data_IF_354956572443
#
_entry.id   IF_354956572443
#
_cell.length_a   1.000
_cell.length_b   1.000
_cell.length_c   1.000
_cell.angle_alpha   90.00
_cell.angle_beta   90.00
_cell.angle_gamma   90.00
#
_symmetry.space_group_name_H-M   'P 1'
#
loop_
_entity.id
_entity.type
_entity.pdbx_description
1 polymer ?
#
# COMPACT_ATOMS: atom_id res chain seq x y z
N UNK A 1 -18.12 3.38 1.53
CA UNK A 1 -18.27 1.95 2.01
C UNK A 1 -18.97 1.33 0.55
N UNK A 2 -18.45 0.84 -0.24
CA UNK A 2 -19.68 0.39 -1.35
C UNK A 2 -19.11 -1.50 -2.07
N UNK A 3 -19.83 -2.12 -2.65
CA UNK A 3 -19.88 -3.39 -3.22
C UNK A 3 -19.97 -4.46 -1.75
N UNK A 4 -19.40 -5.39 -1.93
CA UNK A 4 -19.41 -6.30 -0.89
C UNK A 4 -19.06 -6.27 0.37
N UNK A 5 -18.18 -5.09 0.60
CA UNK A 5 -17.31 -4.96 1.88
C UNK A 5 -17.95 -5.16 3.28
N UNK A 6 -17.23 -5.60 3.77
CA UNK A 6 -17.45 -6.01 5.36
C UNK A 6 -16.79 -6.34 6.05
N UNK A 7 -17.38 -4.84 7.09
CA UNK A 7 -16.76 -4.55 8.39
C UNK A 7 -17.39 -4.30 9.60
N UNK A 8 -16.49 -4.84 10.69
CA UNK A 8 -17.25 -5.65 11.89
C UNK A 8 -15.86 -4.85 12.62
N UNK A 9 -16.12 -5.36 14.29
CA UNK A 9 -15.87 -5.33 15.20
C UNK A 9 -14.91 -3.33 15.32
N UNK A 10 -14.46 -3.52 16.36
CA UNK A 10 -14.23 -1.96 16.55
C UNK A 10 -13.68 -1.02 15.34
N UNK A 11 -14.10 -1.11 13.96
CA UNK A 11 -13.04 -0.64 13.01
C UNK A 11 -13.85 0.77 12.89
N UNK A 12 -13.06 1.82 12.83
CA UNK A 12 -13.16 3.05 12.31
C UNK A 12 -13.07 3.74 11.49
N UNK A 13 -13.60 4.48 10.63
CA UNK A 13 -12.98 4.97 9.24
C UNK A 13 -14.05 6.67 9.16
N UNK A 14 -13.11 7.02 8.36
CA UNK A 14 -13.44 8.70 8.68
C UNK A 14 -12.54 9.17 7.39
N UNK A 15 -12.90 10.79 7.32
CA UNK A 15 -12.53 11.48 6.27
C UNK A 15 -13.21 10.98 4.86
N UNK A 16 -12.36 10.87 4.11
CA UNK A 16 -12.35 10.79 2.97
C UNK A 16 -12.27 9.08 1.93
N UNK A 17 -11.95 8.35 2.91
CA UNK A 17 -11.64 6.24 3.03
C UNK A 17 -12.86 5.84 1.89
N UNK A 18 -11.92 5.42 1.30
CA UNK A 18 -13.06 4.57 0.66
C UNK A 18 -13.00 2.84 0.72
N UNK A 19 -13.46 2.21 0.69
CA UNK A 19 -13.31 0.57 0.74
C UNK A 19 -14.77 -0.10 -0.17
N UNK A 20 -13.97 -0.82 -0.84
CA UNK A 20 -15.22 -1.19 -2.19
C UNK A 20 -14.90 -2.74 -2.18
N UNK A 21 -15.15 -3.38 -3.15
CA UNK A 21 -15.52 -4.82 -3.70
C UNK A 21 -15.88 -5.90 -2.47
N UNK A 22 -14.62 -6.50 -2.10
CA UNK A 22 -15.26 -8.00 -1.51
C UNK A 22 -14.04 -7.58 -0.33
N UNK A 23 -13.73 -6.15 -0.19
CA UNK A 23 -12.52 -6.19 1.26
C UNK A 23 -13.13 -6.41 2.37
N UNK A 24 -12.74 -7.03 3.22
CA UNK A 24 -12.75 -7.53 4.67
C UNK A 24 -12.26 -6.95 5.78
N UNK A 25 -13.02 -6.22 6.83
CA UNK A 25 -12.45 -5.47 7.81
C UNK A 25 -12.54 -5.88 9.15
N UNK A 26 -11.93 -6.61 10.25
CA UNK A 26 -12.25 -6.83 11.33
C UNK A 26 -11.17 -6.73 12.48
N UNK A 27 -11.43 -6.05 13.27
CA UNK A 27 -10.73 -5.80 14.48
C UNK A 27 -10.73 -4.55 14.79
N UNK A 28 -9.71 -4.08 15.45
CA UNK A 28 -9.11 -2.57 16.10
C UNK A 28 -8.79 -2.14 14.65
N UNK A 29 -9.62 -1.81 13.69
CA UNK A 29 -8.97 -1.18 12.70
C UNK A 29 -8.97 0.63 12.31
N UNK A 30 -8.64 1.48 12.26
CA UNK A 30 -8.53 2.98 11.88
C UNK A 30 -8.16 2.83 10.46
N UNK A 31 -9.08 3.89 9.99
CA UNK A 31 -9.00 3.82 8.32
C UNK A 31 -9.47 5.27 8.28
N UNK A 32 -8.46 6.12 7.79
CA UNK A 32 -8.68 7.75 7.53
C UNK A 32 -8.03 8.61 6.42
N UNK A 33 -7.77 10.00 6.25
CA UNK A 33 -7.64 10.36 4.88
C UNK A 33 -7.75 9.75 3.74
N UNK A 34 -7.66 9.70 2.43
CA UNK A 34 -7.68 9.37 1.48
C UNK A 34 -7.44 7.95 0.79
N UNK A 35 -7.41 7.01 2.18
CA UNK A 35 -6.86 5.71 2.37
C UNK A 35 -8.29 4.63 0.74
N UNK A 36 -7.95 4.27 -0.28
CA UNK A 36 -8.81 2.98 -0.94
C UNK A 36 -8.47 1.83 -0.64
N UNK A 37 -9.27 1.22 0.05
CA UNK A 37 -9.22 -0.37 0.02
C UNK A 37 -9.91 -1.12 -0.89
N UNK A 38 -9.51 -2.46 -1.40
CA UNK A 38 -10.67 -2.94 -2.58
C UNK A 38 -10.50 -4.26 -3.14
N UNK A 39 -10.81 -4.77 -3.84
CA UNK A 39 -10.22 -6.28 -4.17
C UNK A 39 -11.14 -7.03 -2.92
N UNK A 40 -9.87 -8.51 -2.91
CA UNK A 40 -10.56 -9.33 -1.81
C UNK A 40 -9.22 -8.89 -0.61
N UNK A 41 -9.19 -7.67 -0.59
CA UNK A 41 -8.37 -7.26 0.56
C UNK A 41 -9.23 -7.91 2.11
N UNK A 42 -8.25 -8.77 3.10
CA UNK A 42 -8.42 -9.17 4.57
C UNK A 42 -7.79 -8.44 5.53
N UNK A 43 -8.36 -7.54 6.03
CA UNK A 43 -7.55 -6.82 7.02
C UNK A 43 -8.18 -6.70 8.63
N UNK A 44 -7.20 -7.44 9.33
CA UNK A 44 -7.50 -8.01 11.10
C UNK A 44 -6.81 -7.31 11.56
N UNK A 45 -7.11 -7.36 13.18
CA UNK A 45 -6.09 -6.93 14.25
C UNK A 45 -5.71 -5.47 14.31
N UNK A 46 -5.31 -5.35 15.03
CA UNK A 46 -4.78 -3.84 15.23
C UNK A 46 -3.72 -3.08 14.41
N UNK A 47 -4.53 -2.24 14.00
CA UNK A 47 -3.49 -1.53 12.46
C UNK A 47 -4.75 -0.34 12.35
N UNK A 48 -3.39 0.98 11.97
CA UNK A 48 -3.77 2.02 11.68
C UNK A 48 -3.34 2.00 9.88
N UNK A 49 -4.47 2.38 9.12
CA UNK A 49 -3.72 2.58 7.64
C UNK A 49 -4.67 3.92 7.81
N UNK A 50 -3.95 4.91 6.94
CA UNK A 50 -3.90 6.56 6.70
C UNK A 50 -3.48 6.71 5.70
N UNK A 51 -3.12 8.43 5.66
CA UNK A 51 -3.75 9.55 4.85
C UNK A 51 -3.61 8.75 2.93
N UNK A 52 -2.75 8.76 2.08
CA UNK A 52 -2.94 8.29 0.77
C UNK A 52 -2.38 6.96 0.77
N UNK A 53 -3.00 5.91 1.59
CA UNK A 53 -2.67 4.30 0.83
C UNK A 53 -3.74 4.06 0.22
N UNK A 54 -3.35 3.15 -0.75
CA UNK A 54 -4.22 2.31 -1.77
C UNK A 54 -4.11 0.46 -1.05
N UNK A 55 -5.01 0.15 -1.00
CA UNK A 55 -4.74 -1.49 -0.65
C UNK A 55 -5.51 -2.02 -1.74
N UNK A 56 -5.49 -3.10 -2.56
CA UNK A 56 -6.21 -4.34 -3.22
C UNK A 56 -5.32 -5.41 -3.49
N UNK A 57 -6.19 -6.24 -4.22
CA UNK A 57 -5.74 -7.06 -4.94
C UNK A 57 -6.32 -8.64 -3.41
N UNK A 58 -5.68 -9.77 -3.48
CA UNK A 58 -5.46 -10.16 -2.23
C UNK A 58 -4.66 -10.16 -1.43
N UNK A 59 -4.78 -8.69 -0.68
CA UNK A 59 -4.14 -8.28 0.17
C UNK A 59 -4.19 -9.19 1.44
N UNK A 60 -3.65 -9.88 2.42
CA UNK A 60 -3.43 -10.30 3.59
C UNK A 60 -2.70 -9.63 4.79
N UNK A 61 -3.18 -8.48 5.74
CA UNK A 61 -3.26 -7.32 6.97
C UNK A 61 -3.51 -7.74 8.05
N UNK A 62 -2.87 -9.08 8.86
CA UNK A 62 -3.46 -9.44 9.88
C UNK A 62 -2.64 -8.91 11.30
N UNK A 63 -1.93 -8.06 11.23
CA UNK A 63 -0.62 -7.33 11.95
C UNK A 63 -0.32 -6.24 11.38
N UNK A 64 0.43 -4.75 11.86
CA UNK A 64 1.55 -4.13 11.74
C UNK A 64 2.48 -4.69 11.04
N UNK A 65 3.24 -5.79 11.23
CA UNK A 65 3.88 -6.25 10.51
C UNK A 65 3.88 -6.85 8.74
N UNK A 66 2.72 -6.61 8.49
CA UNK A 66 2.36 -6.89 7.10
C UNK A 66 1.90 -5.91 6.73
N UNK A 67 1.82 -4.72 6.77
CA UNK A 67 1.67 -3.05 6.43
C UNK A 67 2.80 -2.57 6.01
N UNK A 68 3.22 -1.45 5.10
CA UNK A 68 4.15 -0.17 5.44
C UNK A 68 3.86 0.91 4.94
N UNK A 69 3.56 1.72 5.04
CA UNK A 69 3.70 3.24 4.28
C UNK A 69 4.24 3.80 4.07
N UNK A 70 5.01 4.73 2.92
CA UNK A 70 5.66 5.82 3.27
C UNK A 70 5.25 7.01 3.03
N UNK A 71 4.81 8.25 3.44
CA UNK A 71 4.11 9.30 2.78
C UNK A 71 5.05 9.75 1.58
N UNK A 72 4.16 11.07 1.20
CA UNK A 72 4.80 11.28 0.28
C UNK A 72 5.61 12.86 0.55
N UNK A 73 7.29 12.70 0.35
CA UNK A 73 7.86 13.75 0.83
C UNK A 73 7.92 14.95 -0.36
N UNK A 74 7.89 16.38 -0.38
CA UNK A 74 8.30 17.29 -0.97
C UNK A 74 9.93 17.67 -1.48
N UNK A 75 10.47 16.97 -0.05
CA UNK A 75 11.67 17.33 -0.05
C UNK A 75 12.75 16.21 -1.05
N UNK A 76 12.13 15.29 -1.02
CA UNK A 76 13.05 14.47 -1.64
C UNK A 76 12.19 13.89 -3.03
N UNK A 77 11.11 14.64 -3.92
CA UNK A 77 10.28 14.18 -4.56
C UNK A 77 9.65 12.98 -4.55
N UNK A 78 9.16 12.57 -3.14
CA UNK A 78 8.95 10.93 -3.31
C UNK A 78 7.35 11.19 -3.12
N UNK A 79 6.72 10.42 -4.06
CA UNK A 79 5.39 10.49 -4.25
C UNK A 79 4.27 9.46 -3.34
N UNK A 80 4.78 8.57 -2.41
CA UNK A 80 4.18 7.95 -1.60
C UNK A 80 4.39 6.59 -2.15
N UNK A 81 4.53 5.42 -1.43
CA UNK A 81 4.48 4.23 -1.42
C UNK A 81 3.79 3.16 -0.19
N UNK A 82 2.90 2.23 -0.82
CA UNK A 82 2.04 1.13 0.27
C UNK A 82 2.76 0.18 0.20
N UNK A 83 3.33 -0.81 0.74
CA UNK A 83 3.63 -2.38 0.69
C UNK A 83 2.87 -3.20 1.79
N UNK A 84 2.60 -4.16 0.91
CA UNK A 84 1.55 -5.04 1.83
C UNK A 84 1.46 -6.67 1.58
N UNK A 85 1.52 -6.90 2.89
CA UNK A 85 1.18 -8.45 2.20
C UNK A 85 0.28 -9.36 1.75
N UNK A 86 0.33 -10.19 0.70
CA UNK A 86 -0.69 -10.47 -0.27
C UNK A 86 -0.12 -11.94 0.03
N UNK A 87 -1.30 -13.28 -0.79
CA UNK A 87 -1.40 -14.19 -0.60
C UNK A 87 -0.24 -14.73 -1.61
N UNK A 88 0.98 -14.10 -2.54
CA UNK A 88 2.09 -14.60 -3.23
C UNK A 88 3.11 -13.86 -2.57
N UNK A 89 2.87 -13.26 -2.02
CA UNK A 89 4.63 -12.43 -1.26
C UNK A 89 3.91 -10.59 -1.05
N UNK A 90 4.83 -10.17 -1.71
CA UNK A 90 4.70 -8.34 -1.07
C UNK A 90 4.03 -7.85 -2.45
N UNK A 91 2.82 -6.99 -2.24
CA UNK A 91 2.37 -6.21 -3.31
C UNK A 91 2.86 -4.97 -3.02
N UNK A 92 2.59 -4.06 -4.25
CA UNK A 92 3.21 -2.18 -3.58
C UNK A 92 2.39 -2.37 -4.36
N UNK A 93 1.50 -0.75 -4.08
CA UNK A 93 1.16 0.25 -4.56
C UNK A 93 1.84 1.62 -4.46
N UNK A 94 1.81 2.87 -5.41
CA UNK A 94 2.66 3.71 -5.54
C UNK A 94 2.77 4.04 -6.27
N UNK A 95 2.87 5.59 -6.47
CA UNK A 95 2.61 7.33 -7.52
C UNK A 95 3.94 6.90 -8.10
N UNK A 96 4.15 7.21 -9.39
CA UNK A 96 5.90 7.59 -10.21
C UNK A 96 5.20 8.62 -11.08
N UNK A 97 6.06 8.90 -11.02
CA UNK A 97 6.29 10.02 -12.27
C UNK A 97 5.94 9.52 -13.83
N UNK A 98 5.03 10.06 -14.49
CA UNK A 98 5.65 9.53 -16.20
C UNK A 98 4.53 10.90 -17.39
N UNK A 99 5.41 11.05 -17.92
CA UNK A 99 5.59 12.60 -18.68
C UNK A 99 5.64 13.55 -17.75
N UNK A 100 4.16 14.81 -17.99
CA UNK A 100 4.04 15.43 -17.07
C UNK A 100 3.22 15.12 -16.18
N UNK A 101 2.45 14.15 -16.01
CA UNK A 101 1.65 13.89 -14.74
C UNK A 101 1.85 12.68 -13.56
N UNK A 102 1.36 11.91 -13.31
CA UNK A 102 1.30 10.93 -11.67
C UNK A 102 0.90 9.82 -12.36
N UNK A 103 0.81 8.80 -12.28
CA UNK A 103 0.45 7.53 -12.58
C UNK A 103 0.29 6.41 -11.39
N UNK A 104 -0.58 5.76 -11.03
CA UNK A 104 -0.77 4.80 -10.17
C UNK A 104 0.12 3.26 -10.57
N UNK A 105 0.52 2.53 -9.62
CA UNK A 105 0.86 1.29 -10.11
C UNK A 105 0.60 0.52 -8.83
N UNK A 106 -0.10 -0.35 -9.42
CA UNK A 106 0.05 -1.72 -8.03
C UNK A 106 0.24 -2.68 -8.72
N UNK A 107 1.06 -3.84 -7.97
CA UNK A 107 1.47 -4.86 -8.85
C UNK A 107 2.93 -5.84 -7.61
N UNK A 108 3.56 -6.45 -8.13
CA UNK A 108 4.73 -6.51 -7.68
C UNK A 108 5.86 -5.78 -7.68
N UNK A 109 6.67 -5.81 -6.02
CA UNK A 109 7.96 -5.24 -5.73
C UNK A 109 8.80 -5.12 -7.44
N UNK A 110 9.15 -5.88 -7.99
CA UNK A 110 10.01 -5.85 -9.08
C UNK A 110 9.10 -5.34 -10.46
N UNK A 111 7.89 -5.46 -10.77
CA UNK A 111 7.25 -4.30 -11.43
C UNK A 111 6.92 -2.79 -11.29
N UNK A 112 7.28 -2.72 -9.78
CA UNK A 112 7.16 -0.86 -9.35
C UNK A 112 8.53 -0.63 -9.82
N UNK A 113 9.67 -1.39 -9.22
CA UNK A 113 11.14 -1.25 -9.59
C UNK A 113 11.21 -0.77 -11.18
N UNK A 114 11.03 -2.08 -12.47
CA UNK A 114 10.71 -1.67 -13.48
C UNK A 114 10.18 -0.26 -14.18
N UNK A 115 9.07 -0.14 -13.21
CA UNK A 115 8.23 1.34 -13.96
C UNK A 115 8.84 2.37 -13.24
N UNK A 116 9.45 2.27 -11.85
CA UNK A 116 10.00 4.30 -11.44
C UNK A 116 11.47 4.17 -12.48
N UNK A 117 12.66 2.82 -12.80
CA UNK A 117 13.95 2.71 -13.38
C UNK A 117 13.47 3.39 -15.16
N UNK A 118 12.16 3.06 -15.49
CA UNK A 118 11.70 3.64 -16.60
C UNK A 118 11.79 4.78 -17.16
N UNK A 119 11.01 5.34 -16.11
CA UNK A 119 9.66 6.82 -16.02
C UNK A 119 10.40 7.77 -15.34
N UNK A 120 10.96 7.35 -13.92
CA UNK A 120 11.51 8.12 -12.54
C UNK A 120 12.66 8.70 -13.37
N UNK A 121 12.84 9.91 -12.58
CA UNK A 121 14.68 10.71 -12.74
C UNK A 121 15.22 10.43 -11.81
N UNK A 122 16.73 10.50 -11.59
CA UNK A 122 17.52 9.79 -10.77
C UNK A 122 17.39 9.98 -9.43
N UNK A 123 16.81 11.24 -9.28
CA UNK A 123 16.41 11.87 -7.69
C UNK A 123 15.31 10.74 -7.02
N UNK A 124 14.01 10.88 -8.11
CA UNK A 124 13.11 9.63 -7.49
C UNK A 124 13.17 8.00 -7.64
N UNK A 125 13.94 7.71 -8.49
CA UNK A 125 14.39 6.43 -8.32
C UNK A 125 15.39 6.01 -6.97
N UNK A 126 16.12 6.67 -6.86
CA UNK A 126 17.18 6.58 -5.86
C UNK A 126 16.45 6.51 -4.31
N UNK A 127 15.36 7.14 -4.03
CA UNK A 127 14.91 7.70 -3.37
C UNK A 127 13.56 6.90 -2.90
N UNK A 128 13.00 6.13 -3.60
CA UNK A 128 12.40 4.80 -3.89
C UNK A 128 13.10 4.13 -3.56
N UNK A 129 14.33 3.63 -3.95
CA UNK A 129 14.95 2.46 -3.73
C UNK A 129 15.68 2.41 -2.10
N UNK A 130 16.30 3.94 -1.96
CA UNK A 130 16.25 3.50 -0.18
C UNK A 130 15.21 3.20 0.44
N UNK A 131 13.88 3.33 0.26
CA UNK A 131 12.39 3.13 1.20
C UNK A 131 12.31 1.03 0.85
N UNK A 132 12.43 1.34 -0.53
CA UNK A 132 12.58 -0.33 -0.54
C UNK A 132 13.58 -1.13 -0.22
N UNK A 133 14.42 -0.30 -0.05
CA UNK A 133 15.61 -1.34 1.00
C UNK A 133 15.38 -1.33 2.59
N UNK A 134 14.70 -0.25 3.01
CA UNK A 134 14.05 -0.25 4.04
C UNK A 134 12.82 -1.47 4.54
N UNK A 135 12.00 -1.12 3.49
CA UNK A 135 10.75 -2.34 3.38
C UNK A 135 11.09 -3.76 3.38
N UNK A 136 12.39 -4.17 3.02
CA UNK A 136 12.72 -5.58 2.76
C UNK A 136 13.82 -5.65 3.91
N UNK A 137 14.08 -4.79 4.93
CA UNK A 137 14.69 -5.24 6.39
C UNK A 137 13.44 -5.15 7.47
N UNK A 138 12.52 -4.11 6.68
CA UNK A 138 10.94 -4.77 7.64
C UNK A 138 10.37 -5.66 7.67
N UNK A 139 10.13 -6.44 6.57
CA UNK A 139 8.69 -7.19 6.64
C UNK A 139 9.18 -8.50 6.46
N UNK A 140 9.25 -9.80 7.09
CA UNK A 140 10.08 -10.89 7.19
C UNK A 140 10.67 -11.87 5.91
N UNK A 141 11.30 -11.93 5.85
CA UNK A 141 12.41 -12.69 4.56
C UNK A 141 10.96 -13.75 3.78
N UNK A 142 10.68 -14.41 4.36
CA UNK A 142 9.71 -15.59 3.29
C UNK A 142 8.38 -14.81 2.71
N UNK A 143 8.37 -13.54 3.20
CA UNK A 143 7.44 -12.86 1.89
C UNK A 143 8.04 -12.10 0.45
N UNK A 144 9.43 -12.47 1.04
CA UNK A 144 10.17 -11.57 -0.59
C UNK A 144 10.45 -13.40 -1.60
N UNK A 145 10.26 -14.76 -0.96
CA UNK A 145 10.69 -15.80 -1.31
C UNK A 145 8.93 -16.53 -2.22
N UNK A 146 9.23 -16.58 -3.15
CA UNK A 146 7.83 -16.37 -3.98
C UNK A 146 8.48 -16.85 -5.42
#
# INVERSE_FOLDING_TARGET
>A
IGGHARIGGNTRISQNARIDDKANLYGDIWICGKTHISGNADIRGRIVIADDSRICGDAIIHDMYDYLYFPPSPLDYFLGLSLYRCKDGILVSGKYPKDFTEEFFTGTLEGFIEKIKYFGNYYFVENCLKRIEFAKAYFPEAYFNW
#
